data_IF_460215022685
#
_entry.id   IF_460215022685
#
_cell.length_a   1.000
_cell.length_b   1.000
_cell.length_c   1.000
_cell.angle_alpha   90.00
_cell.angle_beta   90.00
_cell.angle_gamma   90.00
#
_symmetry.space_group_name_H-M   'P 1'
#
loop_
_entity.id
_entity.type
_entity.pdbx_description
1 polymer ?
#
# COMPACT_ATOMS: atom_id res chain seq x y z
N UNK A 1 29.41 -8.23 -11.52
CA UNK A 1 28.36 -9.25 -11.72
C UNK A 1 27.90 -8.56 -10.04
N UNK A 2 26.50 -7.99 -10.05
CA UNK A 2 26.09 -7.41 -8.52
C UNK A 2 25.91 -8.50 -7.53
N UNK A 3 25.88 -8.53 -6.37
CA UNK A 3 25.50 -9.13 -5.71
C UNK A 3 24.99 -9.64 -5.36
N UNK A 4 24.63 -11.10 -5.41
CA UNK A 4 23.47 -12.12 -5.34
C UNK A 4 23.82 -12.81 -3.99
N UNK A 5 22.62 -12.02 -2.73
CA UNK A 5 23.17 -12.55 -1.95
C UNK A 5 21.36 -12.18 -0.34
N UNK A 6 22.05 -10.24 -0.69
CA UNK A 6 20.68 -9.45 0.36
C UNK A 6 19.39 -9.64 0.07
N UNK A 7 18.62 -10.63 0.42
CA UNK A 7 17.04 -10.79 0.12
C UNK A 7 16.72 -9.29 0.59
N UNK A 8 15.97 -8.43 -0.30
CA UNK A 8 15.67 -6.87 0.07
C UNK A 8 14.35 -6.82 1.17
N UNK A 9 15.30 -7.05 2.58
CA UNK A 9 14.54 -6.90 3.71
C UNK A 9 13.05 -6.56 3.77
N UNK A 10 12.63 -5.49 3.45
CA UNK A 10 11.74 -4.11 2.92
C UNK A 10 10.62 -4.56 2.63
N UNK A 11 10.78 -6.03 1.53
CA UNK A 11 9.72 -6.28 0.93
C UNK A 11 8.47 -7.48 1.84
N UNK A 12 9.19 -7.89 2.62
CA UNK A 12 7.90 -8.88 3.77
C UNK A 12 7.76 -7.46 4.82
N UNK A 13 7.96 -6.41 5.39
CA UNK A 13 7.52 -5.33 6.28
C UNK A 13 5.83 -4.92 4.96
N UNK A 14 6.46 -4.80 4.12
CA UNK A 14 5.42 -3.79 2.99
C UNK A 14 4.52 -4.61 2.96
N UNK A 15 4.39 -6.25 2.53
CA UNK A 15 3.48 -7.25 2.31
C UNK A 15 2.87 -7.01 3.29
N UNK A 16 3.20 -7.27 4.61
CA UNK A 16 1.85 -6.73 5.35
C UNK A 16 1.57 -5.98 5.85
N UNK A 17 1.81 -4.45 5.48
CA UNK A 17 1.63 -3.23 5.38
C UNK A 17 0.07 -3.15 4.00
N UNK A 18 0.72 -3.92 2.84
CA UNK A 18 -0.42 -4.55 1.78
C UNK A 18 -1.83 -4.84 2.46
N UNK A 19 -1.54 -6.35 3.38
CA UNK A 19 -2.29 -7.13 3.80
C UNK A 19 -3.32 -5.76 4.99
N UNK A 20 -2.66 -5.15 5.86
CA UNK A 20 -3.24 -4.58 6.58
C UNK A 20 -3.95 -3.86 5.83
N UNK A 21 -3.85 -2.92 4.85
CA UNK A 21 -4.60 -1.83 4.06
C UNK A 21 -5.69 -2.68 3.15
N UNK A 22 -5.37 -3.93 2.88
CA UNK A 22 -6.59 -4.36 2.44
C UNK A 22 -7.62 -4.99 3.52
N UNK A 23 -6.93 -5.64 4.21
CA UNK A 23 -8.02 -5.67 5.76
C UNK A 23 -8.83 -4.46 5.93
N UNK A 24 -8.37 -2.77 6.14
CA UNK A 24 -9.51 -2.05 6.42
C UNK A 24 -9.86 -1.73 5.07
N UNK A 25 -9.60 -2.45 3.32
CA UNK A 25 -10.00 -1.18 2.74
C UNK A 25 -11.53 -2.80 2.43
N UNK A 26 -11.49 -3.77 2.76
CA UNK A 26 -12.39 -4.88 2.96
C UNK A 26 -13.47 -4.63 3.78
N UNK A 27 -13.03 -4.21 5.11
CA UNK A 27 -13.63 -3.72 6.08
C UNK A 27 -14.82 -2.33 5.59
N UNK A 28 -13.89 -1.35 4.95
CA UNK A 28 -14.96 -0.37 4.27
C UNK A 28 -16.16 -1.07 3.12
N UNK A 29 -15.98 -2.09 2.75
CA UNK A 29 -16.46 -2.57 1.62
C UNK A 29 -17.63 -2.94 2.46
N UNK A 30 -17.65 -3.91 3.32
CA UNK A 30 -18.11 -4.60 4.54
C UNK A 30 -19.13 -3.36 5.44
N UNK A 31 -18.73 -2.41 5.40
CA UNK A 31 -19.18 -0.81 6.28
C UNK A 31 -19.48 -1.48 7.79
N UNK A 32 -17.81 -2.25 7.94
CA UNK A 32 -17.84 -2.30 10.02
C UNK A 32 -17.49 -1.22 10.59
N UNK A 33 -17.75 -1.04 11.91
CA UNK A 33 -18.02 0.02 12.31
C UNK A 33 -16.40 0.46 12.94
N UNK A 34 -15.82 -0.59 13.21
CA UNK A 34 -14.20 0.07 13.04
C UNK A 34 -13.37 0.65 12.75
N UNK A 35 -13.78 0.49 11.39
CA UNK A 35 -13.05 1.32 9.87
C UNK A 35 -13.48 2.68 10.03
N UNK A 36 -14.77 2.94 10.66
CA UNK A 36 -15.31 4.16 10.84
C UNK A 36 -14.42 5.48 10.55
N UNK A 37 -13.68 5.38 11.70
CA UNK A 37 -12.49 6.56 11.98
C UNK A 37 -11.23 6.33 11.05
N UNK A 38 -10.92 5.11 10.92
CA UNK A 38 -9.63 4.63 10.07
C UNK A 38 -9.68 4.77 8.53
N UNK A 39 -11.23 5.57 7.63
CA UNK A 39 -11.39 5.65 6.21
C UNK A 39 -12.38 7.05 6.18
N UNK A 40 -11.85 7.61 5.23
CA UNK A 40 -12.16 9.08 4.70
C UNK A 40 -12.60 10.11 5.74
N UNK A 41 -11.70 10.07 6.49
CA UNK A 41 -11.88 11.54 7.30
C UNK A 41 -12.30 11.27 8.70
N UNK A 42 -12.46 9.92 8.92
CA UNK A 42 -13.88 10.04 9.83
C UNK A 42 -15.17 10.11 9.89
N UNK A 43 -15.94 10.95 8.91
CA UNK A 43 -16.97 11.70 8.28
C UNK A 43 -17.90 10.50 8.40
N UNK A 44 -18.15 9.48 8.22
CA UNK A 44 -19.20 8.43 8.17
C UNK A 44 -19.76 7.79 9.47
N UNK A 45 -20.96 7.93 9.21
CA UNK A 45 -21.73 6.86 10.63
C UNK A 45 -22.08 5.27 9.87
N UNK A 46 -22.22 5.28 8.01
CA UNK A 46 -22.52 4.66 7.56
C UNK A 46 -21.89 4.65 5.84
N UNK A 47 -20.57 3.89 5.57
CA UNK A 47 -20.47 4.32 4.11
C UNK A 47 -21.44 4.02 2.66
N UNK A 48 -21.26 5.08 2.61
CA UNK A 48 -22.22 5.15 0.96
C UNK A 48 -21.64 3.72 0.19
N UNK A 49 -22.95 3.49 -0.56
CA UNK A 49 -22.95 2.07 -1.74
C UNK A 49 -21.05 2.28 -2.61
N UNK A 50 -21.61 3.92 -2.90
CA UNK A 50 -20.20 4.40 -4.07
C UNK A 50 -19.43 3.71 -3.66
N UNK A 51 -19.33 4.58 -2.37
CA UNK A 51 -17.75 4.81 -1.64
C UNK A 51 -17.11 2.93 -1.39
N UNK A 52 -18.05 2.30 -1.09
CA UNK A 52 -17.75 0.77 -0.13
C UNK A 52 -17.51 -0.03 -2.35
N UNK A 53 -18.41 0.12 -2.97
CA UNK A 53 -17.67 -0.19 -4.09
C UNK A 53 -16.25 0.43 -4.49
N UNK A 54 -15.95 1.64 -4.44
CA UNK A 54 -14.85 2.04 -4.82
C UNK A 54 -13.41 1.15 -3.93
N UNK A 55 -13.74 1.25 -2.63
CA UNK A 55 -12.96 0.59 -1.91
C UNK A 55 -12.58 -0.88 -2.24
N UNK A 56 -13.87 -1.24 -3.03
CA UNK A 56 -13.60 -2.62 -3.25
C UNK A 56 -12.47 -2.86 -4.41
N UNK A 57 -12.94 -2.02 -5.62
CA UNK A 57 -11.83 -2.55 -6.39
C UNK A 57 -10.45 -1.93 -5.81
N UNK A 58 -10.04 -0.83 -4.89
CA UNK A 58 -8.74 -0.59 -4.21
C UNK A 58 -8.52 -2.34 -3.23
N UNK A 59 -9.17 -2.55 -2.88
CA UNK A 59 -8.77 -4.16 -2.03
C UNK A 59 -8.28 -5.25 -2.97
N UNK A 60 -8.51 -5.04 -4.00
CA UNK A 60 -8.16 -5.79 -5.39
C UNK A 60 -7.29 -5.60 -5.47
N UNK A 61 -6.98 -4.29 -6.25
CA UNK A 61 -5.83 -3.74 -6.64
C UNK A 61 -4.28 -3.97 -5.67
N UNK A 62 -4.89 -3.74 -4.41
CA UNK A 62 -3.56 -3.48 -3.08
C UNK A 62 -3.51 -4.99 -2.77
N UNK A 63 -4.93 -6.18 -3.35
CA UNK A 63 -4.32 -7.77 -3.09
C UNK A 63 -3.23 -7.85 -3.86
N UNK A 64 -3.47 -7.92 -5.36
CA UNK A 64 -2.51 -8.19 -6.82
C UNK A 64 -1.08 -7.60 -6.07
N UNK A 65 -0.72 -6.30 -5.42
CA UNK A 65 0.10 -6.07 -4.87
C UNK A 65 0.91 -6.67 -4.39
N UNK A 66 0.51 -7.59 -3.15
CA UNK A 66 1.12 -8.91 -2.58
C UNK A 66 1.91 -9.56 -3.18
N UNK A 67 1.37 -10.05 -4.22
CA UNK A 67 1.59 -10.91 -5.29
C UNK A 67 3.15 -10.46 -6.04
N UNK A 68 2.39 -9.13 -6.29
CA UNK A 68 3.43 -8.34 -7.39
C UNK A 68 5.31 -8.35 -6.66
N UNK A 69 4.94 -7.22 -5.33
CA UNK A 69 6.29 -7.76 -4.62
C UNK A 69 6.69 -9.17 -4.67
N UNK A 70 6.72 -10.48 -5.11
CA UNK A 70 7.53 -11.48 -5.27
C UNK A 70 8.44 -11.45 -6.43
N UNK A 71 7.89 -10.78 -7.61
CA UNK A 71 8.49 -10.49 -8.66
C UNK A 71 10.02 -10.36 -8.50
N UNK A 72 9.97 -9.18 -7.58
CA UNK A 72 11.80 -8.78 -7.52
C UNK A 72 12.76 -9.43 -6.08
N UNK A 73 12.09 -10.72 -5.70
CA UNK A 73 12.58 -11.56 -5.28
C UNK A 73 12.94 -12.79 -5.84
N UNK A 74 12.18 -12.99 -7.03
CA UNK A 74 12.54 -14.48 -7.89
C UNK A 74 13.38 -14.03 -8.66
N UNK A 75 13.71 -12.87 -9.15
CA UNK A 75 14.85 -11.72 -10.19
C UNK A 75 13.84 -11.97 -11.38
N UNK A 76 12.64 -12.38 -11.24
CA UNK A 76 11.62 -12.11 -12.74
C UNK A 76 11.08 -10.61 -12.94
N UNK A 77 11.67 -9.63 -12.19
CA UNK A 77 11.22 -8.48 -12.62
C UNK A 77 12.27 -8.14 -14.09
N UNK A 78 11.22 -7.58 -14.88
CA UNK A 78 11.24 -6.75 -16.00
C UNK A 78 11.69 -5.07 -15.78
N UNK A 79 12.65 -4.08 -16.43
CA UNK A 79 12.47 -3.37 -16.33
C UNK A 79 11.53 -2.02 -16.75
N UNK A 80 10.22 -2.52 -17.18
CA UNK A 80 9.21 -2.30 -16.97
C UNK A 80 8.16 -1.88 -15.21
N UNK A 81 8.67 -3.31 -14.63
CA UNK A 81 8.39 -3.26 -13.30
C UNK A 81 9.07 -2.60 -12.57
N UNK A 82 10.28 -2.38 -12.77
CA UNK A 82 11.09 -1.16 -12.16
C UNK A 82 10.29 0.24 -12.10
N UNK A 83 10.36 0.37 -13.22
CA UNK A 83 9.63 1.61 -13.74
C UNK A 83 8.14 1.70 -13.02
N UNK A 84 7.49 0.34 -13.08
CA UNK A 84 6.01 0.95 -12.50
C UNK A 84 6.50 0.38 -10.67
N UNK A 85 7.24 -0.06 -10.14
CA UNK A 85 7.59 0.42 -9.06
C UNK A 85 8.12 1.69 -8.64
N UNK A 86 8.58 2.48 -9.21
CA UNK A 86 8.65 4.03 -8.83
C UNK A 86 7.01 4.78 -8.99
N UNK A 87 6.50 4.23 -10.11
CA UNK A 87 4.90 4.87 -9.81
C UNK A 87 4.59 4.61 -8.44
N UNK A 88 4.41 3.17 -8.23
CA UNK A 88 3.76 2.78 -6.94
C UNK A 88 4.52 3.50 -5.45
N UNK A 89 5.61 3.86 -5.44
CA UNK A 89 6.49 3.97 -4.75
C UNK A 89 6.14 5.84 -4.38
N UNK A 90 5.78 6.44 -5.77
CA UNK A 90 5.38 8.29 -5.73
C UNK A 90 3.23 7.94 -4.92
N UNK A 91 3.07 7.19 -5.63
CA UNK A 91 1.52 6.51 -5.44
C UNK A 91 1.20 6.69 -3.77
N UNK A 92 2.05 5.94 -2.88
CA UNK A 92 2.17 5.40 -1.87
C UNK A 92 2.60 6.58 -0.96
N UNK A 93 3.49 7.34 -1.08
CA UNK A 93 4.28 8.63 -0.74
C UNK A 93 3.32 9.84 -0.41
N UNK A 94 2.53 10.21 -1.78
CA UNK A 94 1.23 10.64 -1.67
C UNK A 94 0.22 10.32 -0.83
N UNK A 95 -0.19 9.03 -0.54
CA UNK A 95 -1.07 8.12 0.30
C UNK A 95 -0.57 8.59 1.69
N UNK A 96 0.61 8.59 1.95
CA UNK A 96 1.28 8.72 3.37
C UNK A 96 0.96 10.11 4.20
N UNK A 97 1.29 11.05 2.80
CA UNK A 97 0.77 12.37 3.03
C UNK A 97 -0.61 12.66 3.42
N UNK A 98 -1.62 12.24 3.07
CA UNK A 98 -2.71 12.44 2.90
C UNK A 98 -3.41 11.37 4.41
N UNK A 99 -3.19 10.50 4.93
CA UNK A 99 -3.02 9.98 6.15
C UNK A 99 -2.62 10.71 7.22
N UNK A 100 -0.91 11.59 6.72
CA UNK A 100 -0.75 12.09 7.85
C UNK A 100 -1.41 13.50 8.17
N UNK A 101 -2.05 14.31 7.16
CA UNK A 101 -2.98 15.51 7.31
C UNK A 101 -4.77 15.18 7.20
N UNK A 102 -4.62 14.04 7.57
CA UNK A 102 -6.02 13.58 7.94
C UNK A 102 -6.73 14.46 9.49
N UNK A 103 -7.83 14.66 9.43
CA UNK A 103 -8.82 14.90 10.47
C UNK A 103 -8.50 14.01 11.88
N UNK A 104 -9.03 12.56 10.90
CA UNK A 104 -8.99 11.49 12.03
C UNK A 104 -7.62 11.16 12.62
N UNK A 105 -7.39 11.14 14.13
CA UNK A 105 -6.01 10.62 14.55
C UNK A 105 -5.82 9.07 14.06
N UNK A 106 -7.18 8.38 14.13
CA UNK A 106 -7.14 6.95 13.89
C UNK A 106 -6.51 6.60 12.58
N UNK A 107 -6.94 7.57 11.65
CA UNK A 107 -6.46 7.47 10.27
C UNK A 107 -5.38 8.16 9.97
N UNK A 108 -4.76 8.72 10.67
CA UNK A 108 -3.01 9.47 10.46
C UNK A 108 -2.21 7.82 11.00
N UNK A 109 -2.61 6.91 11.67
CA UNK A 109 -1.83 5.80 11.72
C UNK A 109 -1.55 5.08 10.66
N UNK A 110 -2.54 5.15 9.82
CA UNK A 110 -2.42 4.35 8.57
C UNK A 110 -1.55 4.92 7.82
N UNK A 111 -0.34 6.04 7.87
CA UNK A 111 0.71 6.24 7.33
C UNK A 111 1.60 5.95 7.45
N UNK A 112 1.73 5.21 8.65
CA UNK A 112 2.88 4.60 9.20
C UNK A 112 3.02 3.05 7.45
N UNK A 113 1.37 2.36 7.76
CA UNK A 113 1.95 1.12 6.75
C UNK A 113 2.11 1.92 5.35
N UNK A 114 1.54 2.89 5.07
CA UNK A 114 1.69 3.75 3.49
C UNK A 114 3.05 3.82 3.33
N UNK A 115 4.03 4.48 4.64
CA UNK A 115 4.94 4.81 4.25
C UNK A 115 5.98 3.95 4.04
N UNK A 116 5.92 2.71 4.52
CA UNK A 116 6.74 0.76 4.65
C UNK A 116 6.22 1.00 2.78
N UNK A 117 5.30 0.91 2.39
CA UNK A 117 4.82 0.11 1.30
C UNK A 117 5.08 1.15 0.29
N UNK A 118 5.37 2.64 0.60
CA UNK A 118 5.90 3.56 -0.34
C UNK A 118 7.47 3.84 -0.54
N UNK A 119 8.47 3.69 0.63
CA UNK A 119 9.70 3.44 1.26
C UNK A 119 10.38 1.81 0.20
N UNK A 120 9.62 1.07 0.19
CA UNK A 120 10.06 -0.23 -0.61
C UNK A 120 9.44 -0.35 -2.03
N UNK A 121 9.04 0.12 -2.66
CA UNK A 121 8.73 0.57 -3.89
C UNK A 121 9.95 1.96 -4.63
N UNK A 122 10.24 2.26 -3.85
CA UNK A 122 11.19 3.95 -4.37
C UNK A 122 12.40 2.70 -4.07
N UNK A 123 12.39 2.30 -3.28
CA UNK A 123 14.17 1.83 -3.28
C UNK A 123 14.41 0.30 -4.04
N UNK A 124 13.23 -0.28 -4.08
CA UNK A 124 13.06 -1.39 -5.52
C UNK A 124 14.05 -0.34 -6.47
N UNK A 125 13.31 0.37 -7.00
CA UNK A 125 13.18 1.21 -8.24
C UNK A 125 14.56 1.94 -8.28
N UNK A 126 15.22 2.46 -6.97
CA UNK A 126 16.29 2.97 -6.99
C UNK A 126 17.62 2.21 -6.98
N UNK A 127 17.54 0.85 -6.55
CA UNK A 127 18.10 -0.60 -6.60
C UNK A 127 18.79 -1.31 -8.10
N UNK A 128 17.77 -1.02 -8.59
CA UNK A 128 17.83 -1.20 -10.35
C UNK A 128 18.62 -0.11 -11.18
N UNK A 129 18.47 1.23 -10.65
CA UNK A 129 18.87 2.83 -11.24
C UNK A 129 19.44 3.02 -10.30
N UNK A 130 20.89 2.64 -10.13
CA UNK A 130 21.79 3.32 -9.38
C UNK A 130 22.23 4.70 -9.48
#
# INVERSE_FOLDING_TARGET
MPEAGKRFKLIWPAQLALIYNVAILLSVTLDLSWVRTRAAGGQYSSFPITLRVLYLFMALGTGILIFYLRKFISSTASNQDFKFARYLGWLFAISTILQLISRSPAEQWNAIPASIIALTFLLIYKRNNP
#
